data_IF_657384064106
#
_entry.id   IF_657384064106
#
_cell.length_a   1.000
_cell.length_b   1.000
_cell.length_c   1.000
_cell.angle_alpha   90.00
_cell.angle_beta   90.00
_cell.angle_gamma   90.00
#
_symmetry.space_group_name_H-M   'P 1'
#
loop_
_entity.id
_entity.type
_entity.pdbx_description
1 polymer ?
#
# COMPACT_ATOMS: atom_id res chain seq x y z
N UNK A 1 -62.88 -3.95 27.63
CA UNK A 1 -62.36 -5.60 26.86
C UNK A 1 -61.66 -4.75 25.71
N UNK A 2 -60.58 -5.70 25.78
CA UNK A 2 -60.05 -6.06 24.59
C UNK A 2 -59.61 -5.77 23.15
N UNK A 3 -58.47 -5.69 22.63
CA UNK A 3 -57.62 -6.46 21.59
C UNK A 3 -58.31 -6.43 20.15
N UNK A 4 -57.57 -6.23 19.30
CA UNK A 4 -56.37 -6.31 18.96
C UNK A 4 -56.00 -6.05 17.43
N UNK A 5 -54.61 -5.54 17.13
CA UNK A 5 -53.91 -6.08 15.64
C UNK A 5 -54.89 -5.21 14.39
N UNK A 6 -53.66 -4.84 12.94
CA UNK A 6 -52.74 -5.33 13.06
C UNK A 6 -53.05 -3.79 11.33
N UNK A 7 -51.89 -3.02 10.75
CA UNK A 7 -50.77 -3.57 10.09
C UNK A 7 -50.33 -2.32 9.85
N UNK A 8 -48.74 -2.51 9.95
CA UNK A 8 -47.56 -2.44 9.35
C UNK A 8 -47.36 -1.40 8.43
N UNK A 9 -46.94 0.01 8.40
CA UNK A 9 -46.26 0.54 7.71
C UNK A 9 -45.18 0.94 7.85
N UNK A 10 -43.87 -0.30 6.52
CA UNK A 10 -42.65 0.49 6.49
C UNK A 10 -42.33 1.44 6.14
N UNK A 11 -42.11 2.59 6.31
CA UNK A 11 -41.71 4.12 5.61
C UNK A 11 -39.88 3.70 5.90
N UNK A 12 -39.85 3.68 4.41
CA UNK A 12 -38.39 3.39 3.85
C UNK A 12 -37.82 5.04 3.97
N UNK A 13 -37.28 5.33 4.96
CA UNK A 13 -36.41 7.10 5.14
C UNK A 13 -35.73 6.59 4.19
N UNK A 14 -35.75 6.86 2.40
CA UNK A 14 -34.60 7.46 1.55
C UNK A 14 -34.32 8.70 2.09
N UNK A 15 -33.32 9.11 3.14
CA UNK A 15 -32.55 10.42 3.33
C UNK A 15 -32.46 10.47 2.37
N UNK A 16 -32.36 11.89 1.64
CA UNK A 16 -31.27 12.63 0.31
C UNK A 16 -30.19 12.93 1.18
N UNK A 17 -29.34 12.14 0.11
CA UNK A 17 -27.50 13.13 0.13
C UNK A 17 -27.69 13.89 -0.24
N UNK A 18 -28.07 14.90 -0.32
CA UNK A 18 -27.89 16.40 -0.69
C UNK A 18 -26.51 16.65 -0.98
N UNK A 19 -26.07 17.12 -2.26
CA UNK A 19 -25.04 17.05 -2.85
C UNK A 19 -24.21 18.81 -2.20
N UNK A 20 -23.30 18.73 -1.55
CA UNK A 20 -22.22 19.88 -1.46
C UNK A 20 -21.09 19.73 -2.28
N UNK A 21 -21.16 20.07 -3.50
CA UNK A 21 -20.04 20.16 -4.16
C UNK A 21 -18.67 21.09 -3.76
N UNK A 22 -17.73 21.37 -4.34
CA UNK A 22 -16.49 21.15 -4.06
C UNK A 22 -15.75 21.76 -3.21
N UNK A 23 -14.49 21.22 -2.46
CA UNK A 23 -13.29 21.88 -2.13
C UNK A 23 -12.30 21.02 -2.65
N UNK A 24 -11.29 21.28 -3.42
CA UNK A 24 -10.14 21.05 -3.39
C UNK A 24 -9.60 22.22 -2.22
N UNK A 25 -8.70 21.31 -1.29
CA UNK A 25 -7.56 21.91 -0.81
C UNK A 25 -7.28 21.19 0.37
N UNK A 26 -6.11 20.20 0.37
CA UNK A 26 -4.91 19.55 1.15
C UNK A 26 -5.79 19.38 2.47
N UNK A 27 -4.80 18.08 2.98
CA UNK A 27 -5.61 17.31 3.62
C UNK A 27 -4.50 18.15 5.30
N UNK A 28 -5.12 17.31 6.87
CA UNK A 28 -4.14 16.61 7.59
C UNK A 28 -4.44 15.35 7.61
N UNK A 29 -3.29 14.33 7.58
CA UNK A 29 -2.90 13.83 8.79
C UNK A 29 -3.50 13.34 10.08
N UNK A 30 -4.02 11.85 9.42
CA UNK A 30 -3.04 11.06 10.67
C UNK A 30 -4.20 9.74 10.75
N UNK A 31 -3.22 8.48 10.50
CA UNK A 31 -3.48 7.48 10.13
C UNK A 31 -2.13 6.57 10.44
N UNK A 32 -1.64 6.75 11.45
CA UNK A 32 -0.46 6.04 11.63
C UNK A 32 -0.69 4.90 12.16
N UNK A 33 -0.28 3.65 12.44
CA UNK A 33 -0.49 2.31 12.30
C UNK A 33 0.08 1.55 11.94
N UNK A 34 1.31 0.87 12.33
CA UNK A 34 2.10 1.08 13.00
C UNK A 34 3.89 0.44 12.33
N UNK A 35 4.49 0.98 12.38
CA UNK A 35 6.31 0.17 12.37
C UNK A 35 7.12 1.44 12.30
N UNK A 36 7.29 1.98 13.48
CA UNK A 36 8.98 2.56 13.70
C UNK A 36 10.08 1.12 13.69
N UNK A 37 11.00 1.64 12.70
CA UNK A 37 12.30 1.28 13.12
C UNK A 37 13.29 2.08 12.05
N UNK A 38 13.54 3.40 13.04
CA UNK A 38 14.82 3.89 12.62
C UNK A 38 15.83 2.77 11.89
N UNK A 39 16.35 2.79 10.88
CA UNK A 39 17.56 2.41 10.29
C UNK A 39 17.97 2.88 9.13
N UNK A 40 19.03 3.70 9.44
CA UNK A 40 20.40 3.83 8.21
C UNK A 40 20.22 2.43 7.61
N UNK A 41 19.34 2.42 6.66
CA UNK A 41 19.74 1.51 5.25
C UNK A 41 20.43 2.29 4.56
N UNK A 42 21.18 2.03 3.57
CA UNK A 42 22.28 2.65 2.51
C UNK A 42 20.96 2.83 1.58
N UNK A 43 21.46 4.31 1.75
CA UNK A 43 20.25 5.15 0.71
C UNK A 43 21.08 4.40 -1.03
N UNK A 44 20.09 3.45 -1.27
CA UNK A 44 20.44 2.93 -2.69
C UNK A 44 20.34 3.61 -3.79
N UNK A 45 21.47 4.23 -4.33
CA UNK A 45 21.72 5.79 -5.30
C UNK A 45 21.09 5.35 -5.71
N UNK A 46 19.86 5.22 -6.71
CA UNK A 46 19.05 5.21 -7.48
C UNK A 46 18.47 6.31 -8.03
N UNK A 47 19.57 7.56 -7.65
CA UNK A 47 19.20 8.95 -7.91
C UNK A 47 19.00 9.28 -9.50
N UNK A 48 19.28 8.13 -10.48
CA UNK A 48 19.76 8.68 -11.78
C UNK A 48 18.33 8.01 -12.81
N UNK A 49 17.48 7.17 -12.04
CA UNK A 49 16.00 6.96 -12.89
C UNK A 49 15.24 7.44 -12.29
N UNK A 50 14.54 8.14 -12.63
CA UNK A 50 12.67 8.67 -11.96
C UNK A 50 12.51 7.36 -12.55
N UNK A 51 11.22 6.85 -11.12
CA UNK A 51 10.12 6.22 -11.79
C UNK A 51 8.78 6.80 -11.90
N UNK A 52 8.26 5.27 -12.06
CA UNK A 52 6.28 6.13 -12.27
C UNK A 52 6.18 5.52 -10.98
N UNK A 53 5.36 7.16 -10.62
CA UNK A 53 4.73 6.85 -9.25
C UNK A 53 3.94 5.58 -9.09
N UNK A 54 3.83 4.66 -7.62
CA UNK A 54 3.06 3.81 -7.74
C UNK A 54 3.31 2.30 -8.34
N UNK A 55 4.61 2.46 -8.87
CA UNK A 55 5.36 1.23 -9.28
C UNK A 55 6.05 0.55 -8.15
N UNK A 56 6.44 -0.56 -8.05
CA UNK A 56 6.84 -1.58 -7.34
C UNK A 56 7.73 -2.52 -7.79
N UNK A 57 9.19 -2.28 -7.57
CA UNK A 57 9.84 -3.08 -8.10
C UNK A 57 10.88 -4.06 -7.15
N UNK A 58 11.07 -5.11 -7.65
CA UNK A 58 12.13 -6.59 -6.79
C UNK A 58 12.90 -6.20 -6.68
N UNK A 59 13.66 -5.94 -5.40
CA UNK A 59 15.51 -5.48 -5.17
C UNK A 59 16.48 -6.98 -4.94
N UNK A 60 17.78 -7.13 -4.86
CA UNK A 60 18.13 -7.95 -3.56
C UNK A 60 19.31 -7.58 -3.85
N UNK A 61 20.23 -7.06 -2.47
CA UNK A 61 21.18 -7.46 -2.34
C UNK A 61 22.45 -8.65 -3.18
N UNK A 62 23.64 -7.78 -3.80
CA UNK A 62 24.55 -8.78 -4.30
C UNK A 62 24.97 -10.38 -3.51
N UNK A 63 25.02 -11.08 -4.23
CA UNK A 63 24.70 -12.53 -3.74
C UNK A 63 23.23 -12.86 -3.55
N UNK A 64 22.13 -11.97 -3.94
CA UNK A 64 20.60 -12.24 -4.00
C UNK A 64 19.98 -12.77 -2.59
N UNK A 65 20.65 -13.08 -1.10
CA UNK A 65 20.76 -13.58 -0.02
C UNK A 65 19.33 -13.00 0.28
N UNK A 66 19.34 -11.28 0.56
CA UNK A 66 18.32 -10.77 1.07
C UNK A 66 17.86 -9.89 0.19
N UNK A 67 16.32 -10.00 -0.18
CA UNK A 67 15.62 -9.59 -0.92
C UNK A 67 14.28 -8.37 0.02
N UNK A 68 14.08 -7.27 -1.26
CA UNK A 68 12.73 -6.66 -0.60
C UNK A 68 12.50 -5.84 -1.98
N UNK A 69 11.11 -5.52 -1.46
CA UNK A 69 10.26 -4.73 -2.47
C UNK A 69 10.43 -3.25 -2.46
N UNK A 70 10.98 -2.78 -3.35
CA UNK A 70 10.76 -0.62 -3.28
C UNK A 70 9.42 -0.29 -4.08
N UNK A 71 8.95 0.82 -3.69
CA UNK A 71 7.78 1.30 -4.00
C UNK A 71 8.48 2.73 -4.68
N UNK A 72 7.81 3.03 -5.91
CA UNK A 72 8.33 4.71 -6.29
C UNK A 72 7.19 5.49 -6.16
N UNK A 73 7.68 6.31 -5.05
CA UNK A 73 6.99 7.65 -4.27
C UNK A 73 6.34 8.42 -5.64
N UNK A 74 5.67 9.54 -4.79
CA UNK A 74 5.36 10.48 -5.42
C UNK A 74 5.92 11.51 -6.43
N UNK A 75 7.50 11.38 -5.63
CA UNK A 75 8.47 12.17 -6.40
C UNK A 75 9.14 11.96 -7.39
N UNK A 76 9.00 10.12 -7.66
CA UNK A 76 9.59 9.31 -8.74
C UNK A 76 11.03 9.08 -7.71
N UNK A 77 10.85 8.62 -6.84
CA UNK A 77 11.87 8.32 -6.13
C UNK A 77 11.51 6.65 -5.21
N UNK A 78 12.61 5.95 -5.57
CA UNK A 78 12.34 3.88 -5.16
C UNK A 78 12.76 4.59 -3.53
N UNK A 79 11.62 3.88 -2.97
CA UNK A 79 11.78 3.63 -1.40
C UNK A 79 11.42 2.27 -0.94
N UNK A 80 11.95 1.70 0.22
CA UNK A 80 11.98 0.48 0.57
C UNK A 80 10.50 0.29 0.70
N UNK A 81 9.25 -0.49 0.67
CA UNK A 81 7.87 -0.63 1.00
C UNK A 81 8.19 -1.84 2.17
N UNK A 82 8.84 -3.55 1.83
CA UNK A 82 8.92 -4.18 2.41
C UNK A 82 9.82 -5.47 2.36
N UNK A 83 10.31 -5.92 3.53
CA UNK A 83 11.39 -7.36 3.17
C UNK A 83 10.80 -7.96 2.90
N UNK A 84 11.28 -8.96 2.17
CA UNK A 84 11.42 -10.55 1.75
C UNK A 84 11.96 -11.26 2.73
N UNK A 85 11.31 -12.49 2.84
CA UNK A 85 12.09 -13.44 3.07
C UNK A 85 13.90 -13.64 3.11
N UNK A 86 14.86 -13.73 3.68
CA UNK A 86 15.91 -14.25 3.13
C UNK A 86 16.04 -15.45 2.38
N UNK A 87 16.47 -15.92 1.65
CA UNK A 87 17.02 -17.21 0.49
C UNK A 87 18.16 -18.08 1.34
N UNK A 88 18.16 -19.32 1.66
CA UNK A 88 18.98 -20.22 2.45
C UNK A 88 20.26 -20.18 1.99
N UNK A 89 20.57 -19.72 0.79
CA UNK A 89 21.95 -19.63 0.08
C UNK A 89 21.93 -18.92 -1.36
N UNK A 90 22.76 -18.45 -1.60
CA UNK A 90 22.80 -17.15 -3.00
C UNK A 90 22.52 -18.67 -4.20
N UNK A 91 22.42 -19.24 -4.18
CA UNK A 91 22.12 -20.63 -5.66
C UNK A 91 20.32 -21.12 -4.82
N UNK A 92 19.54 -20.68 -3.89
CA UNK A 92 18.47 -20.95 -3.65
C UNK A 92 17.23 -20.15 -4.94
N UNK A 93 15.78 -20.18 -4.99
CA UNK A 93 15.22 -19.61 -5.89
C UNK A 93 14.96 -18.04 -4.84
N UNK A 94 14.72 -17.28 -5.69
CA UNK A 94 14.54 -15.87 -5.32
C UNK A 94 12.98 -15.92 -4.47
N UNK A 95 12.89 -14.81 -3.17
CA UNK A 95 11.87 -14.81 -2.53
C UNK A 95 11.39 -13.11 -2.61
N UNK A 96 11.66 -12.70 -3.99
CA UNK A 96 10.90 -11.43 -4.46
C UNK A 96 10.62 -11.85 -5.77
N UNK A 97 9.89 -10.75 -6.66
CA UNK A 97 9.35 -11.19 -7.79
C UNK A 97 8.78 -10.22 -8.46
N UNK A 98 8.80 -9.71 -9.31
CA UNK A 98 8.43 -8.74 -10.03
C UNK A 98 6.90 -9.31 -10.35
N UNK A 99 5.76 -8.69 -10.66
CA UNK A 99 4.57 -8.79 -11.28
C UNK A 99 3.94 -8.02 -12.49
N UNK A 100 2.93 -8.21 -12.83
CA UNK A 100 2.12 -7.33 -13.67
C UNK A 100 2.35 -5.91 -13.45
N UNK A 101 2.20 -5.13 -14.68
CA UNK A 101 1.19 -3.95 -13.82
C UNK A 101 2.06 -3.04 -13.03
N UNK A 102 3.37 -3.00 -12.61
CA UNK A 102 4.02 -2.38 -12.23
C UNK A 102 3.86 -2.97 -10.53
N UNK A 103 3.30 -4.15 -10.32
CA UNK A 103 3.49 -5.28 -9.10
C UNK A 103 4.95 -6.17 -8.64
N UNK A 104 5.21 -5.66 -7.43
CA UNK A 104 6.40 -6.85 -6.52
C UNK A 104 5.76 -7.53 -5.51
N UNK A 105 5.85 -8.69 -5.33
CA UNK A 105 5.60 -9.21 -4.21
C UNK A 105 6.67 -10.66 -3.57
N UNK A 106 6.52 -10.84 -2.36
CA UNK A 106 7.26 -11.93 -1.86
C UNK A 106 6.75 -13.20 -1.82
N UNK A 107 7.73 -14.09 -2.22
CA UNK A 107 7.33 -15.77 -2.48
C UNK A 107 7.27 -16.36 -1.16
#
# INVERSE_FOLDING_TARGET
MQFTNKFVALALLLAPLALAAPANNVPPADVVSAASNEGTGPADDSSLSRCTPSTYDCRCNAGGISCWISVCDALGKWKKSANCRDRKSPSSPPTCRDGTDGTAFCL
#
